data_IF_683766838384
#
_entry.id   IF_683766838384
#
_cell.length_a   1.000
_cell.length_b   1.000
_cell.length_c   1.000
_cell.angle_alpha   90.00
_cell.angle_beta   90.00
_cell.angle_gamma   90.00
#
_symmetry.space_group_name_H-M   'P 1'
#
loop_
_entity.id
_entity.type
_entity.pdbx_description
1 polymer ?
#
# COMPACT_ATOMS: atom_id res chain seq x y z
N UNK A 1 -33.75 -38.64 10.41
CA UNK A 1 -33.78 -40.11 11.28
C UNK A 1 -34.09 -40.88 9.41
N UNK A 2 -33.81 -42.17 9.54
CA UNK A 2 -33.48 -43.03 8.24
C UNK A 2 -35.17 -43.21 8.12
N UNK A 3 -35.69 -43.05 6.97
CA UNK A 3 -36.78 -43.65 6.18
C UNK A 3 -37.38 -44.95 5.79
N UNK A 4 -38.03 -45.66 6.37
CA UNK A 4 -38.02 -47.12 5.99
C UNK A 4 -39.20 -47.29 4.64
N UNK A 5 -38.73 -47.50 3.44
CA UNK A 5 -39.66 -47.89 2.26
C UNK A 5 -39.87 -49.28 1.98
N UNK A 6 -40.85 -49.76 1.94
CA UNK A 6 -41.43 -50.95 1.36
C UNK A 6 -41.08 -51.03 -0.21
N UNK A 7 -40.26 -51.78 -0.51
CA UNK A 7 -40.28 -52.17 -2.23
C UNK A 7 -41.02 -52.87 -3.04
N UNK A 8 -41.41 -52.29 -4.06
CA UNK A 8 -42.34 -53.34 -5.23
C UNK A 8 -41.86 -54.54 -5.71
N UNK A 9 -42.17 -55.52 -4.41
CA UNK A 9 -42.06 -56.83 -4.86
C UNK A 9 -40.74 -57.53 -5.64
N UNK A 10 -39.55 -57.12 -5.40
CA UNK A 10 -38.30 -57.44 -5.84
C UNK A 10 -37.22 -58.20 -4.81
N UNK A 11 -36.58 -59.19 -5.01
CA UNK A 11 -35.40 -59.67 -3.64
C UNK A 11 -34.48 -58.73 -3.70
N UNK A 12 -34.21 -57.63 -4.28
CA UNK A 12 -33.21 -56.71 -4.17
C UNK A 12 -33.94 -55.09 -4.22
N UNK A 13 -34.31 -54.43 -2.66
CA UNK A 13 -34.82 -53.30 -2.55
C UNK A 13 -34.39 -52.10 -2.42
N UNK A 14 -33.23 -51.87 -2.85
CA UNK A 14 -31.87 -50.97 -3.49
C UNK A 14 -31.34 -51.43 -4.95
N UNK A 15 -32.68 -51.99 -5.89
CA UNK A 15 -31.80 -52.32 -7.27
C UNK A 15 -33.03 -52.00 -7.96
N UNK A 16 -33.56 -51.18 -8.83
CA UNK A 16 -32.90 -49.74 -8.68
C UNK A 16 -33.57 -49.43 -7.30
N UNK A 17 -32.50 -47.99 -6.54
CA UNK A 17 -32.49 -47.74 -5.71
C UNK A 17 -34.32 -46.72 -5.16
N UNK A 18 -34.87 -47.25 -4.19
CA UNK A 18 -36.25 -46.13 -3.88
C UNK A 18 -35.84 -44.87 -3.31
N UNK A 19 -34.87 -45.03 -2.94
CA UNK A 19 -34.41 -43.35 -2.11
C UNK A 19 -34.50 -42.35 -2.76
N UNK A 20 -34.13 -40.95 -2.57
CA UNK A 20 -34.05 -39.93 -3.64
C UNK A 20 -32.61 -39.49 -3.83
N UNK A 21 -32.49 -38.90 -4.85
CA UNK A 21 -30.83 -38.30 -5.39
C UNK A 21 -29.96 -38.13 -3.98
N UNK A 22 -28.61 -38.61 -4.46
CA UNK A 22 -27.60 -38.28 -2.94
C UNK A 22 -27.82 -38.95 -1.99
N UNK A 23 -29.27 -39.57 -1.58
CA UNK A 23 -29.38 -40.53 -0.56
C UNK A 23 -28.56 -42.03 -0.59
N UNK A 24 -28.46 -42.73 0.66
CA UNK A 24 -27.62 -43.84 0.72
C UNK A 24 -28.59 -44.86 1.19
N UNK A 25 -28.97 -45.75 0.00
CA UNK A 25 -29.51 -46.80 0.45
C UNK A 25 -29.29 -48.27 0.70
N UNK A 26 -29.65 -48.83 2.25
CA UNK A 26 -29.38 -50.02 3.09
C UNK A 26 -30.56 -50.72 2.58
N UNK A 27 -30.12 -52.38 2.51
CA UNK A 27 -31.39 -53.10 3.02
C UNK A 27 -31.62 -53.60 3.98
N UNK A 28 -32.94 -53.09 5.18
CA UNK A 28 -33.40 -53.83 5.93
C UNK A 28 -33.45 -55.27 6.14
N UNK A 29 -34.41 -55.54 5.05
CA UNK A 29 -34.98 -56.96 5.16
C UNK A 29 -35.29 -57.06 3.08
N UNK A 30 -35.74 -58.62 3.03
CA UNK A 30 -35.90 -58.56 1.81
C UNK A 30 -36.85 -57.99 0.67
N UNK A 31 -37.67 -57.11 1.40
CA UNK A 31 -38.38 -56.09 0.97
C UNK A 31 -38.66 -55.10 1.35
N UNK A 32 -37.81 -54.69 1.93
CA UNK A 32 -37.59 -53.18 2.68
C UNK A 32 -35.77 -52.31 2.57
N UNK A 33 -35.87 -51.66 2.09
CA UNK A 33 -35.01 -50.20 1.73
C UNK A 33 -35.19 -49.35 2.96
N UNK A 34 -34.18 -49.19 3.69
CA UNK A 34 -33.44 -48.17 4.83
C UNK A 34 -33.54 -47.05 4.15
N UNK A 35 -33.40 -45.82 3.98
CA UNK A 35 -33.03 -44.93 2.99
C UNK A 35 -31.98 -43.80 4.55
N UNK A 36 -31.36 -43.70 4.52
CA UNK A 36 -30.28 -42.66 5.36
C UNK A 36 -29.97 -41.64 4.16
N UNK A 37 -30.11 -40.26 4.48
CA UNK A 37 -30.56 -39.20 4.02
C UNK A 37 -29.11 -38.48 4.28
N UNK A 38 -28.52 -38.98 5.58
CA UNK A 38 -27.53 -38.53 6.18
C UNK A 38 -26.13 -38.94 5.69
N UNK A 39 -25.96 -40.25 5.46
CA UNK A 39 -25.12 -41.40 5.29
C UNK A 39 -24.17 -41.53 4.29
N UNK A 40 -23.96 -40.30 3.43
CA UNK A 40 -23.89 -40.49 2.04
C UNK A 40 -22.68 -39.06 1.14
N UNK A 41 -21.82 -38.81 0.74
CA UNK A 41 -20.78 -37.62 0.40
C UNK A 41 -21.75 -36.04 0.00
N UNK A 42 -23.42 -36.65 0.27
CA UNK A 42 -23.70 -35.52 -0.26
C UNK A 42 -24.85 -34.92 1.07
N UNK A 43 -24.65 -35.45 2.24
CA UNK A 43 -25.27 -35.41 3.20
C UNK A 43 -25.68 -34.08 3.51
N UNK A 44 -24.49 -33.27 3.37
CA UNK A 44 -24.42 -31.70 3.78
C UNK A 44 -25.47 -31.01 3.30
N UNK A 45 -25.98 -31.58 1.81
CA UNK A 45 -26.49 -30.75 1.23
C UNK A 45 -27.50 -31.38 0.98
N UNK A 46 -28.48 -32.26 1.98
CA UNK A 46 -29.76 -32.94 2.33
C UNK A 46 -30.75 -31.64 2.90
N UNK A 47 -31.85 -31.19 2.71
CA UNK A 47 -32.58 -30.23 3.32
C UNK A 47 -33.02 -31.44 4.87
N UNK A 48 -32.97 -32.75 4.74
CA UNK A 48 -33.59 -33.74 5.62
C UNK A 48 -31.95 -33.67 7.00
N UNK A 49 -31.32 -33.32 6.60
CA UNK A 49 -29.63 -33.47 7.46
C UNK A 49 -29.03 -31.90 7.63
N UNK A 50 -29.89 -31.07 8.45
CA UNK A 50 -29.59 -29.97 9.35
C UNK A 50 -27.98 -30.30 9.92
N UNK A 51 -26.97 -30.19 9.25
CA UNK A 51 -25.83 -30.29 10.62
C UNK A 51 -25.80 -29.01 11.46
N UNK A 52 -25.00 -29.03 12.08
CA UNK A 52 -24.84 -28.01 13.38
C UNK A 52 -24.12 -27.17 12.75
N UNK A 53 -23.26 -27.26 11.46
CA UNK A 53 -22.45 -26.22 10.76
C UNK A 53 -22.58 -26.57 9.63
N UNK A 54 -22.28 -25.91 8.29
CA UNK A 54 -21.21 -25.97 7.23
C UNK A 54 -20.04 -25.46 6.91
N UNK A 55 -19.97 -23.92 7.37
CA UNK A 55 -18.63 -23.15 7.87
C UNK A 55 -18.61 -22.05 9.15
N UNK A 56 -17.27 -22.34 9.75
CA UNK A 56 -17.29 -21.67 10.68
C UNK A 56 -18.00 -20.60 11.13
N UNK A 57 -18.52 -19.74 10.16
CA UNK A 57 -19.49 -18.18 10.25
C UNK A 57 -21.19 -18.96 10.87
N UNK A 58 -20.93 -20.53 10.76
CA UNK A 58 -22.47 -21.20 11.70
C UNK A 58 -22.53 -21.50 12.75
N UNK A 59 -20.92 -21.06 13.69
CA UNK A 59 -20.82 -21.36 14.66
C UNK A 59 -21.26 -20.23 15.74
N UNK A 60 -20.80 -20.12 16.75
CA UNK A 60 -20.30 -19.31 18.28
C UNK A 60 -18.95 -18.63 17.64
N UNK A 61 -18.46 -17.81 17.86
CA UNK A 61 -17.07 -16.91 17.80
C UNK A 61 -16.09 -18.02 18.77
N UNK A 62 -16.32 -18.67 19.46
CA UNK A 62 -15.69 -19.53 20.32
C UNK A 62 -15.56 -20.75 19.43
N UNK A 63 -16.10 -20.89 18.98
CA UNK A 63 -16.11 -22.84 18.18
C UNK A 63 -15.52 -22.70 16.29
N UNK A 64 -15.41 -23.81 16.07
CA UNK A 64 -15.24 -23.86 14.63
C UNK A 64 -16.20 -24.83 14.04
N UNK A 65 -16.42 -25.12 12.85
CA UNK A 65 -17.22 -25.70 12.31
C UNK A 65 -15.91 -27.36 11.71
N UNK A 66 -15.82 -28.08 12.44
CA UNK A 66 -15.21 -29.46 12.73
C UNK A 66 -16.02 -30.61 12.94
N UNK A 67 -16.09 -31.27 11.30
CA UNK A 67 -16.69 -32.23 10.94
C UNK A 67 -18.35 -32.10 10.95
N UNK A 68 -18.96 -31.06 10.85
CA UNK A 68 -20.23 -31.04 10.78
C UNK A 68 -20.84 -29.93 12.28
N UNK A 69 -20.30 -29.76 13.13
CA UNK A 69 -20.18 -29.91 14.43
C UNK A 69 -19.05 -28.77 14.57
N UNK A 70 -19.61 -27.87 15.47
CA UNK A 70 -19.27 -26.34 16.41
C UNK A 70 -18.62 -27.08 17.16
N UNK A 71 -17.09 -26.85 17.30
CA UNK A 71 -16.21 -27.57 18.51
C UNK A 71 -15.10 -26.71 18.40
N UNK A 72 -14.56 -26.64 20.11
CA UNK A 72 -13.34 -26.01 20.23
C UNK A 72 -12.32 -26.67 19.26
N UNK A 73 -11.17 -25.44 18.79
CA UNK A 73 -10.61 -25.91 17.95
C UNK A 73 -8.66 -25.81 18.47
N UNK A 74 -9.20 -25.54 20.01
CA UNK A 74 -7.99 -25.62 21.09
C UNK A 74 -6.87 -26.90 20.83
N UNK A 75 -7.98 -27.88 21.04
CA UNK A 75 -7.60 -29.37 21.45
C UNK A 75 -6.23 -29.86 20.57
N UNK A 76 -4.95 -29.56 20.97
CA UNK A 76 -4.04 -30.32 19.98
C UNK A 76 -3.29 -29.24 18.87
N UNK A 77 -3.93 -27.51 19.31
CA UNK A 77 -3.29 -26.71 18.56
C UNK A 77 -1.99 -26.10 18.83
N UNK A 78 -1.68 -26.50 20.52
CA UNK A 78 -1.14 -25.00 20.94
C UNK A 78 -0.27 -26.09 21.47
N UNK A 79 0.92 -25.35 21.74
CA UNK A 79 2.67 -25.83 22.38
C UNK A 79 2.45 -26.58 23.75
N UNK A 80 3.10 -27.38 24.69
CA UNK A 80 3.07 -27.09 26.00
C UNK A 80 3.10 -26.23 26.84
N UNK A 81 2.15 -25.89 27.52
CA UNK A 81 2.64 -24.51 29.16
C UNK A 81 1.75 -23.39 27.81
N UNK A 82 1.16 -23.48 26.54
CA UNK A 82 0.32 -22.37 25.87
C UNK A 82 -0.93 -22.39 26.53
N UNK A 83 -0.92 -20.95 26.61
CA UNK A 83 -1.94 -20.55 26.63
C UNK A 83 -3.22 -20.69 25.39
N UNK A 84 -4.58 -21.22 24.97
CA UNK A 84 -4.96 -21.19 23.94
C UNK A 84 -6.36 -20.44 23.99
N UNK A 85 -6.41 -19.80 22.95
CA UNK A 85 -7.96 -18.64 22.68
C UNK A 85 -8.42 -19.06 21.46
N UNK A 86 -9.71 -19.22 21.45
CA UNK A 86 -10.36 -19.06 19.85
C UNK A 86 -10.90 -17.54 19.87
N UNK A 87 -10.13 -17.08 19.12
CA UNK A 87 -10.66 -15.80 18.24
C UNK A 87 -10.96 -15.86 16.46
N UNK A 88 -11.94 -15.69 16.12
CA UNK A 88 -12.70 -16.09 14.91
C UNK A 88 -12.32 -17.60 14.33
N UNK A 89 -13.19 -17.80 15.04
CA UNK A 89 -13.05 -19.56 14.68
C UNK A 89 -11.47 -19.87 14.52
N UNK A 90 -10.61 -19.27 14.56
CA UNK A 90 -9.08 -20.25 14.98
C UNK A 90 -8.68 -20.04 16.35
N UNK A 91 -7.68 -21.16 16.52
CA UNK A 91 -7.03 -21.16 17.70
C UNK A 91 -5.67 -19.96 17.59
N UNK A 92 -5.82 -19.17 18.47
CA UNK A 92 -4.57 -18.29 19.55
C UNK A 92 -3.67 -18.87 20.13
N UNK A 93 -2.43 -19.14 20.25
CA UNK A 93 -1.93 -19.83 20.80
C UNK A 93 -0.78 -18.62 21.61
N UNK A 94 -0.48 -18.25 23.10
CA UNK A 94 0.47 -17.39 23.50
C UNK A 94 1.20 -18.01 24.77
N UNK A 95 2.44 -17.42 25.45
CA UNK A 95 2.93 -17.60 26.54
C UNK A 95 2.53 -16.90 27.64
N UNK A 96 1.84 -17.68 28.62
CA UNK A 96 1.15 -16.50 29.86
C UNK A 96 2.06 -16.61 30.70
N UNK A 97 2.00 -15.12 31.06
CA UNK A 97 3.28 -14.88 32.02
C UNK A 97 3.28 -15.81 33.21
N UNK A 98 4.75 -16.28 33.63
CA UNK A 98 6.08 -15.72 33.56
C UNK A 98 6.71 -16.79 32.70
N UNK A 99 6.03 -17.35 31.12
CA UNK A 99 6.54 -18.45 30.20
C UNK A 99 7.02 -17.76 29.08
N UNK A 100 7.84 -17.65 28.38
CA UNK A 100 8.31 -17.59 27.39
C UNK A 100 8.88 -18.54 26.55
N UNK A 101 8.76 -18.15 24.93
CA UNK A 101 9.71 -18.91 23.80
C UNK A 101 8.07 -19.42 22.77
N UNK A 102 7.82 -20.44 22.23
CA UNK A 102 7.29 -20.63 20.52
C UNK A 102 6.15 -21.56 21.38
N UNK A 103 4.68 -20.48 21.46
CA UNK A 103 3.50 -21.45 21.99
C UNK A 103 2.90 -22.10 20.75
N UNK A 104 3.34 -22.24 19.85
CA UNK A 104 3.35 -23.57 18.76
C UNK A 104 3.95 -25.05 19.52
N UNK A 105 4.91 -24.71 20.36
CA UNK A 105 5.98 -26.03 20.76
C UNK A 105 5.45 -26.40 21.96
N UNK A 106 6.79 -25.21 23.12
CA UNK A 106 6.44 -25.34 24.11
C UNK A 106 6.95 -23.65 24.54
N UNK A 107 6.25 -23.60 25.93
CA UNK A 107 6.59 -22.28 26.67
C UNK A 107 7.89 -22.86 28.29
N UNK A 108 8.28 -22.25 27.86
CA UNK A 108 9.61 -22.43 29.71
C UNK A 108 9.65 -21.03 29.98
N UNK A 109 9.67 -21.58 31.56
CA UNK A 109 9.81 -20.42 32.38
C UNK A 109 11.35 -19.86 32.11
N UNK A 110 10.56 -18.30 31.82
CA UNK A 110 12.09 -17.16 31.71
C UNK A 110 13.05 -17.13 32.39
N UNK A 111 13.90 -17.45 32.24
CA UNK A 111 15.28 -17.45 32.91
C UNK A 111 15.38 -16.22 33.88
N UNK A 112 15.62 -16.35 34.94
CA UNK A 112 15.73 -15.27 36.03
C UNK A 112 16.94 -14.49 35.08
N UNK A 113 16.72 -13.12 34.92
CA UNK A 113 17.64 -12.25 34.23
C UNK A 113 18.43 -12.74 32.90
N UNK A 114 17.69 -12.18 31.75
CA UNK A 114 17.63 -12.31 30.61
C UNK A 114 18.44 -10.65 30.73
N UNK A 115 19.77 -10.13 31.03
CA UNK A 115 20.50 -9.26 30.78
C UNK A 115 20.43 -8.93 29.10
N UNK A 116 19.92 -8.24 28.58
CA UNK A 116 20.37 -7.73 27.43
C UNK A 116 21.76 -7.62 26.88
N UNK A 117 22.78 -8.13 25.96
CA UNK A 117 23.76 -7.66 25.60
C UNK A 117 24.12 -6.70 25.58
N UNK A 118 25.32 -6.19 26.23
CA UNK A 118 25.68 -4.78 26.54
C UNK A 118 26.19 -3.93 24.80
N UNK A 119 25.97 -2.90 24.95
CA UNK A 119 26.02 -2.25 23.58
C UNK A 119 27.03 -2.98 22.77
N UNK A 120 28.49 -3.54 23.15
CA UNK A 120 29.59 -3.92 22.75
C UNK A 120 28.96 -5.04 21.88
N UNK A 121 28.27 -6.15 22.43
CA UNK A 121 27.49 -7.08 21.87
C UNK A 121 25.87 -7.00 21.20
N UNK A 122 25.40 -5.56 20.58
CA UNK A 122 24.36 -5.48 20.38
C UNK A 122 24.83 -5.63 19.00
N UNK A 123 23.98 -6.26 18.11
CA UNK A 123 23.83 -6.11 16.57
C UNK A 123 23.34 -5.14 15.95
N UNK A 124 23.53 -4.13 16.65
CA UNK A 124 23.24 -2.74 15.82
C UNK A 124 23.13 -2.78 14.17
N UNK A 125 22.31 -2.60 13.53
CA UNK A 125 22.68 -2.05 11.86
C UNK A 125 23.32 -0.93 11.58
N UNK A 126 23.65 -0.75 10.58
CA UNK A 126 24.34 0.48 9.94
C UNK A 126 23.58 1.78 10.06
N UNK A 127 23.80 2.73 10.38
CA UNK A 127 23.72 3.95 10.90
C UNK A 127 22.82 4.09 11.74
N UNK A 128 23.25 3.58 13.01
CA UNK A 128 22.21 3.06 14.14
C UNK A 128 23.04 3.98 15.33
N UNK A 129 22.73 4.43 16.63
CA UNK A 129 23.69 4.40 17.54
C UNK A 129 22.83 3.48 18.35
N UNK A 130 23.41 2.84 19.88
CA UNK A 130 23.46 2.09 20.77
C UNK A 130 23.22 2.29 21.84
N UNK A 131 21.83 2.24 22.55
CA UNK A 131 21.35 2.68 23.72
C UNK A 131 21.27 2.25 24.98
N UNK A 132 21.81 2.29 26.00
CA UNK A 132 21.83 1.70 27.02
C UNK A 132 20.68 2.40 28.41
N UNK A 133 19.80 1.60 28.59
CA UNK A 133 19.00 2.71 29.97
C UNK A 133 18.71 1.32 30.92
N UNK A 134 19.54 1.10 32.04
CA UNK A 134 18.85 0.38 32.77
C UNK A 134 18.74 -1.37 32.94
N UNK A 135 19.78 -1.51 31.72
CA UNK A 135 19.74 -2.82 31.35
C UNK A 135 18.98 -3.63 30.15
N UNK A 136 18.58 -2.60 29.79
CA UNK A 136 17.78 -2.36 28.38
C UNK A 136 18.69 -2.09 27.06
N UNK A 137 19.31 -2.69 26.44
CA UNK A 137 19.65 -2.24 25.46
C UNK A 137 19.27 -2.16 23.94
N UNK A 138 18.89 -0.91 23.46
CA UNK A 138 18.30 -0.42 22.43
C UNK A 138 19.12 -0.49 21.06
N UNK A 139 18.88 -0.32 19.95
CA UNK A 139 19.56 0.19 18.47
C UNK A 139 18.22 1.07 18.13
N UNK A 140 18.65 2.23 17.52
CA UNK A 140 18.13 3.52 17.29
C UNK A 140 18.83 4.36 16.43
N UNK A 141 18.19 4.42 15.38
CA UNK A 141 18.85 5.27 13.92
C UNK A 141 19.34 6.73 14.43
N UNK A 142 20.48 7.06 14.00
CA UNK A 142 20.61 8.25 13.87
C UNK A 142 19.60 9.37 13.49
N UNK A 143 19.71 10.60 13.94
CA UNK A 143 19.20 11.48 13.36
C UNK A 143 18.83 12.12 11.75
N UNK A 144 18.22 12.05 11.31
CA UNK A 144 17.90 12.10 9.87
C UNK A 144 18.15 10.71 9.13
N UNK A 145 18.18 9.63 10.01
CA UNK A 145 17.87 8.68 8.68
C UNK A 145 16.87 7.57 9.46
N UNK A 146 16.32 6.48 8.90
CA UNK A 146 15.07 6.26 8.69
C UNK A 146 15.22 4.92 8.83
N UNK A 147 14.14 3.81 9.01
CA UNK A 147 14.37 2.05 8.96
C UNK A 147 13.94 0.70 10.29
N UNK A 148 14.60 -0.02 10.25
CA UNK A 148 15.17 -0.74 11.52
C UNK A 148 16.26 -0.94 11.69
N UNK A 149 16.49 -0.11 13.21
CA UNK A 149 17.67 -0.06 13.40
C UNK A 149 18.83 -1.56 13.51
N UNK A 150 18.19 -2.60 13.69
CA UNK A 150 18.68 -4.40 13.71
C UNK A 150 19.09 -4.18 12.03
N UNK A 151 18.64 -3.75 11.61
CA UNK A 151 18.85 -4.01 9.87
C UNK A 151 20.24 -2.88 9.44
N UNK A 152 19.67 -1.86 10.02
CA UNK A 152 20.33 -0.61 9.43
C UNK A 152 19.16 0.34 8.89
N UNK A 153 19.33 1.66 9.27
CA UNK A 153 19.07 3.16 8.65
C UNK A 153 19.45 3.63 7.45
N UNK A 154 18.59 4.63 6.57
CA UNK A 154 18.62 4.58 5.40
C UNK A 154 18.90 6.43 5.61
N UNK A 155 19.84 7.23 5.02
CA UNK A 155 18.69 9.03 5.06
C UNK A 155 17.07 9.39 4.47
N UNK A 156 16.53 10.02 4.24
CA UNK A 156 15.09 9.99 3.49
C UNK A 156 15.61 10.01 2.08
N UNK A 157 16.62 10.49 1.80
CA UNK A 157 17.03 10.18 -0.12
C UNK A 157 18.68 10.37 0.12
N UNK A 158 19.39 9.57 -1.13
CA UNK A 158 20.30 9.35 -1.73
C UNK A 158 20.43 10.02 -3.43
N UNK A 159 19.38 10.00 -3.74
CA UNK A 159 19.02 10.40 -5.31
C UNK A 159 18.12 11.20 -5.28
N UNK A 160 18.24 12.22 -6.15
CA UNK A 160 16.65 13.19 -6.43
C UNK A 160 15.53 11.89 -7.20
N UNK A 161 15.49 11.31 -7.84
CA UNK A 161 14.34 9.91 -7.90
C UNK A 161 14.20 9.49 -6.25
N UNK A 162 14.45 9.35 -5.56
CA UNK A 162 13.60 8.87 -4.30
C UNK A 162 13.17 9.69 -3.58
N UNK A 163 13.02 11.06 -4.11
CA UNK A 163 12.13 12.28 -3.75
C UNK A 163 10.79 12.27 -4.65
N UNK A 164 9.63 13.09 -3.69
CA UNK A 164 8.37 13.54 -4.54
C UNK A 164 9.16 14.27 -5.79
N UNK A 165 8.51 14.46 -7.16
CA UNK A 165 8.73 15.11 -8.21
C UNK A 165 8.84 16.52 -8.50
N UNK A 166 8.34 16.97 -7.07
CA UNK A 166 8.53 18.52 -6.74
C UNK A 166 9.97 19.26 -5.97
N UNK A 167 10.72 17.67 -5.66
CA UNK A 167 11.66 18.25 -4.68
C UNK A 167 12.43 17.25 -5.31
N UNK A 168 14.14 17.74 -4.76
CA UNK A 168 15.33 17.51 -4.68
C UNK A 168 16.12 16.70 -3.93
N UNK A 169 17.13 15.74 -3.99
CA UNK A 169 18.06 15.20 -2.79
C UNK A 169 18.76 16.53 -2.36
N UNK A 170 18.48 16.69 -1.21
CA UNK A 170 19.68 17.65 -1.21
C UNK A 170 19.84 18.00 0.35
N UNK A 171 21.64 17.25 0.37
CA UNK A 171 22.17 16.92 2.42
C UNK A 171 21.09 15.95 2.26
N UNK A 172 20.60 14.59 1.79
CA UNK A 172 20.31 13.34 2.42
C UNK A 172 18.89 13.42 2.69
N UNK A 173 18.19 14.67 2.45
CA UNK A 173 16.64 15.21 2.82
C UNK A 173 16.13 15.25 1.40
N UNK A 174 14.93 15.25 1.48
CA UNK A 174 14.09 15.78 0.33
C UNK A 174 13.49 17.28 0.94
N UNK A 175 14.07 18.19 -0.43
CA UNK A 175 13.77 19.55 -0.45
C UNK A 175 13.67 20.29 -1.40
N UNK A 176 12.68 21.11 -1.51
CA UNK A 176 12.58 21.95 -2.48
C UNK A 176 13.40 22.92 -2.77
N UNK A 177 14.25 22.62 -4.55
CA UNK A 177 15.22 23.06 -5.11
C UNK A 177 15.16 24.85 -5.44
N UNK A 178 14.14 25.02 -5.41
CA UNK A 178 13.46 26.46 -5.46
C UNK A 178 14.09 27.59 -4.88
N UNK A 179 14.30 27.11 -3.66
CA UNK A 179 14.61 28.05 -2.63
C UNK A 179 15.76 28.33 -2.22
N UNK A 180 15.96 29.96 -2.99
CA UNK A 180 17.47 30.42 -2.95
C UNK A 180 17.85 30.25 -4.55
N UNK A 181 17.48 29.31 -5.14
CA UNK A 181 17.92 28.96 -6.96
C UNK A 181 17.42 30.45 -7.82
N UNK A 182 16.39 31.17 -7.52
CA UNK A 182 16.05 31.65 -8.86
C UNK A 182 15.91 33.24 -8.19
N UNK A 183 16.10 34.75 -9.24
CA UNK A 183 16.82 35.66 -8.54
C UNK A 183 15.47 36.23 -8.59
N UNK A 184 15.69 37.99 -8.10
CA UNK A 184 13.97 38.62 -7.63
C UNK A 184 13.69 38.93 -8.86
N UNK A 185 12.17 38.48 -8.53
CA UNK A 185 10.77 38.87 -9.01
C UNK A 185 10.89 37.96 -10.51
N UNK A 186 11.38 37.11 -10.36
CA UNK A 186 11.19 35.35 -11.08
C UNK A 186 10.37 34.34 -10.73
N UNK A 187 9.93 33.51 -11.07
CA UNK A 187 9.21 32.55 -11.09
C UNK A 187 9.85 31.25 -11.12
N UNK A 188 9.97 30.28 -10.33
CA UNK A 188 10.16 28.92 -9.83
C UNK A 188 9.52 27.90 -10.13
N UNK A 189 9.81 26.96 -11.51
CA UNK A 189 9.46 25.66 -11.72
C UNK A 189 10.20 24.85 -11.91
N UNK A 190 9.86 23.70 -10.55
CA UNK A 190 10.42 22.54 -10.12
C UNK A 190 10.15 21.37 -11.66
N UNK A 191 11.61 20.83 -12.57
CA UNK A 191 10.93 20.02 -13.72
C UNK A 191 12.38 19.05 -13.37
N UNK A 192 11.61 17.73 -13.12
CA UNK A 192 12.94 16.62 -13.24
C UNK A 192 14.10 17.15 -11.68
N UNK A 193 13.31 17.10 -10.57
CA UNK A 193 13.56 17.94 -9.27
C UNK A 193 15.05 18.58 -9.53
N UNK A 194 14.72 19.49 -10.79
CA UNK A 194 15.42 21.14 -11.12
C UNK A 194 15.03 21.58 -10.85
N UNK A 195 15.16 23.00 -10.43
CA UNK A 195 14.78 24.04 -10.37
C UNK A 195 15.02 24.86 -11.73
N UNK A 196 13.80 25.73 -12.10
CA UNK A 196 14.14 26.30 -13.90
C UNK A 196 13.17 27.35 -13.21
N UNK A 197 14.15 28.44 -13.95
CA UNK A 197 13.72 30.33 -13.57
C UNK A 197 13.12 30.68 -14.82
N UNK A 198 12.27 31.72 -14.55
CA UNK A 198 11.75 32.39 -15.71
C UNK A 198 11.30 33.68 -15.03
N UNK A 199 11.14 34.67 -15.94
CA UNK A 199 10.58 36.13 -15.58
C UNK A 199 9.11 35.83 -16.08
N UNK A 200 7.87 36.20 -15.16
CA UNK A 200 6.43 36.44 -15.09
C UNK A 200 6.27 37.13 -16.51
N UNK A 201 4.90 37.08 -16.83
CA UNK A 201 4.17 37.78 -17.77
C UNK A 201 4.36 39.51 -18.06
N UNK A 202 5.03 40.29 -18.69
CA UNK A 202 5.56 41.59 -18.99
C UNK A 202 6.32 41.70 -18.45
N UNK A 203 7.60 40.83 -17.61
CA UNK A 203 8.82 40.82 -17.18
C UNK A 203 10.12 40.80 -18.45
N UNK A 204 11.27 40.92 -18.05
CA UNK A 204 12.25 40.88 -18.49
C UNK A 204 13.86 41.07 -17.96
N UNK A 205 14.80 40.44 -18.30
CA UNK A 205 16.33 40.23 -17.76
C UNK A 205 16.52 38.73 -17.75
N UNK A 206 17.31 38.23 -16.50
CA UNK A 206 17.93 37.31 -16.22
C UNK A 206 17.61 37.02 -15.10
N UNK A 207 16.40 35.24 -15.42
CA UNK A 207 15.53 34.78 -14.56
C UNK A 207 16.58 34.60 -13.03
N UNK A 208 17.90 34.36 -13.16
CA UNK A 208 19.06 34.04 -12.15
C UNK A 208 19.36 35.00 -11.41
N UNK A 209 19.14 36.56 -11.93
CA UNK A 209 19.72 37.34 -11.22
C UNK A 209 18.77 38.29 -10.59
N UNK A 210 17.63 38.71 -11.74
CA UNK A 210 16.96 39.92 -11.32
C UNK A 210 16.02 39.99 -12.55
N UNK A 211 14.18 39.95 -12.60
CA UNK A 211 13.06 40.51 -13.80
C UNK A 211 12.95 41.77 -13.21
N UNK A 212 13.13 42.46 -14.12
CA UNK A 212 11.95 43.76 -14.26
C UNK A 212 11.41 44.13 -15.51
N UNK A 213 9.76 44.77 -14.54
CA UNK A 213 8.71 44.95 -15.81
C UNK A 213 9.03 45.85 -16.78
N UNK A 214 8.82 44.79 -17.90
CA UNK A 214 9.02 45.23 -19.48
C UNK A 214 8.74 46.69 -19.59
N UNK A 215 9.53 47.46 -19.56
CA UNK A 215 8.99 48.65 -20.28
C UNK A 215 9.60 48.75 -21.86
N UNK A 216 8.53 48.91 -22.89
CA UNK A 216 8.84 49.16 -23.92
C UNK A 216 9.54 50.39 -23.95
N UNK A 217 10.88 50.41 -24.88
CA UNK A 217 11.56 51.99 -25.01
C UNK A 217 10.91 52.74 -25.75
N UNK A 218 9.56 52.58 -26.34
CA UNK A 218 8.74 53.33 -26.62
C UNK A 218 7.25 53.52 -26.15
N UNK A 219 6.75 54.63 -26.40
CA UNK A 219 5.25 54.26 -25.78
C UNK A 219 4.79 54.14 -27.10
N UNK A 220 3.60 53.07 -26.87
CA UNK A 220 2.73 52.66 -27.81
C UNK A 220 1.70 53.60 -28.27
N UNK A 221 2.08 54.52 -29.03
CA UNK A 221 1.09 55.48 -29.08
C UNK A 221 -0.21 55.21 -29.39
N UNK A 222 -0.82 54.84 -28.83
CA UNK A 222 -2.32 54.85 -28.72
C UNK A 222 -2.52 56.51 -29.43
N UNK A 223 -3.01 56.40 -30.39
CA UNK A 223 -4.07 57.61 -30.76
C UNK A 223 -3.04 59.05 -30.76
N UNK A 224 -2.62 59.91 -31.97
CA UNK A 224 -1.93 60.89 -32.42
C UNK A 224 -2.02 61.00 -33.85
N UNK A 225 -2.88 61.54 -34.54
CA UNK A 225 -2.36 61.68 -36.23
C UNK A 225 -0.76 62.31 -36.24
N UNK A 226 0.41 61.96 -36.31
CA UNK A 226 1.58 62.48 -36.48
C UNK A 226 2.44 61.50 -37.71
N UNK A 227 2.48 61.65 -38.65
CA UNK A 227 3.21 60.25 -39.52
C UNK A 227 4.66 60.71 -39.55
N UNK A 228 5.05 59.61 -38.42
CA UNK A 228 7.01 59.89 -38.07
C UNK A 228 7.10 58.93 -39.36
N UNK A 229 8.36 59.81 -39.92
CA UNK A 229 9.03 58.98 -41.23
C UNK A 229 8.88 57.75 -41.32
N UNK A 230 8.32 56.75 -41.81
CA UNK A 230 8.31 55.31 -41.84
C UNK A 230 9.80 55.01 -42.81
N UNK A 231 10.78 55.63 -43.15
CA UNK A 231 12.14 55.23 -43.33
C UNK A 231 12.77 55.54 -42.34
N UNK A 232 12.47 55.55 -41.17
CA UNK A 232 13.74 56.03 -40.25
C UNK A 232 13.29 55.19 -38.60
N UNK A 233 13.64 54.50 -38.38
CA UNK A 233 14.81 53.61 -39.35
C UNK A 233 14.28 52.97 -39.89
N UNK A 234 15.14 52.93 -41.35
CA UNK A 234 14.73 51.63 -42.54
C UNK A 234 14.46 50.32 -42.01
N UNK A 235 13.08 49.97 -42.27
CA UNK A 235 12.43 48.82 -42.60
C UNK A 235 12.84 48.17 -43.32
N UNK A 236 13.96 48.62 -44.61
CA UNK A 236 14.21 48.12 -45.80
C UNK A 236 15.69 47.54 -45.70
N UNK A 237 16.02 45.76 -46.17
CA UNK A 237 17.05 45.32 -45.99
C UNK A 237 18.36 46.28 -46.95
N UNK A 238 19.71 45.52 -46.43
CA UNK A 238 20.71 46.19 -46.44
C UNK A 238 20.92 46.66 -48.08
N UNK A 239 21.42 47.78 -48.42
CA UNK A 239 21.07 48.17 -49.93
C UNK A 239 19.78 48.79 -50.21
N UNK A 240 18.96 48.37 -49.83
CA UNK A 240 17.54 49.03 -50.06
C UNK A 240 17.00 50.45 -50.42
N UNK A 241 16.45 51.14 -50.76
CA UNK A 241 16.61 52.32 -50.63
C UNK A 241 14.85 52.21 -50.40
N UNK A 242 14.66 53.27 -49.30
CA UNK A 242 13.42 53.23 -48.36
C UNK A 242 12.72 54.64 -49.49
N UNK A 243 11.30 54.03 -50.23
CA UNK A 243 10.77 55.37 -50.30
C UNK A 243 9.34 55.76 -49.67
N UNK A 244 8.55 56.91 -49.72
CA UNK A 244 7.27 57.06 -48.91
C UNK A 244 6.35 57.19 -49.54
N UNK A 245 5.36 56.08 -49.98
CA UNK A 245 4.04 56.23 -50.95
C UNK A 245 3.08 56.78 -50.51
N UNK A 246 2.47 57.09 -51.23
CA UNK A 246 1.22 58.21 -51.42
C UNK A 246 -0.03 58.12 -50.10
N UNK A 247 0.07 56.89 -49.77
CA UNK A 247 -0.96 56.10 -48.21
C UNK A 247 0.21 56.32 -46.95
N UNK A 248 1.12 56.96 -47.52
CA UNK A 248 1.89 57.57 -46.07
C UNK A 248 2.53 56.09 -45.39
N UNK A 249 2.85 55.25 -46.38
CA UNK A 249 3.57 53.78 -45.97
C UNK A 249 5.25 53.50 -46.46
N UNK A 250 6.12 52.73 -46.05
CA UNK A 250 7.33 52.75 -46.72
C UNK A 250 6.85 51.37 -47.95
N UNK A 251 7.82 51.82 -48.89
CA UNK A 251 8.47 50.76 -50.06
C UNK A 251 9.96 51.12 -50.23
N UNK A 252 10.43 49.42 -50.31
CA UNK A 252 11.81 49.32 -50.84
C UNK A 252 11.82 48.96 -52.44
N UNK A 253 12.74 49.86 -52.63
CA UNK A 253 13.64 49.73 -54.37
C UNK A 253 14.76 49.21 -54.20
#
# INVERSE_FOLDING_TARGET
QPVVVVGSNTSLPCQPSPCGPHTTCSVYSPTVAMCDPCGGPGAAYSPACYPECLTDSDCPFDRACMGHTCRDPCPGSCGVNAQCAVWHHHPICSCPHPLAGNPFEHCLPQAPDYQPPPCQLAQCGPNTDCHDSNGMVTCICRPGTYGNPYVGCRPECVLNSDCPAKQACVNNKCADPCVGACGVSSHCQVVNHVPVCYCPQDYSGDPFVSCYPFKPDYPVIGDMGHPGNPCDPSPCGPNSRCLITPVGAAACS
#
